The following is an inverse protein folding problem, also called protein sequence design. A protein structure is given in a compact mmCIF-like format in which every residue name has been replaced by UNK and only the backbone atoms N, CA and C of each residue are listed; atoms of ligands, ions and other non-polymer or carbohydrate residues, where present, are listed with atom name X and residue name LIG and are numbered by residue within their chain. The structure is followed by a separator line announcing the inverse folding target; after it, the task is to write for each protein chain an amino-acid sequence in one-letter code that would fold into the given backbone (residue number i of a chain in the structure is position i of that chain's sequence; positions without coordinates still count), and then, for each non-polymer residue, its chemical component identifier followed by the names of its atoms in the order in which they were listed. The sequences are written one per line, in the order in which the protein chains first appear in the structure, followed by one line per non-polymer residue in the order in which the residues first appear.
data_IF_532281936568
#
_entry.id   IF_532281936568
#
_cell.length_a   1.000
_cell.length_b   1.000
_cell.length_c   1.000
_cell.angle_alpha   90.00
_cell.angle_beta   90.00
_cell.angle_gamma   90.00
#
_symmetry.space_group_name_H-M   'P 1'
#
loop_
_entity.id
_entity.type
_entity.pdbx_description
1 polymer ?
#
# COMPACT_ATOMS: atom_id res chain seq x y z
N UNK A 1 -19.55 7.15 3.80
CA UNK A 1 -20.94 7.63 3.11
C UNK A 1 -22.03 6.77 3.35
N UNK A 2 -21.96 5.81 2.17
CA UNK A 2 -22.47 4.87 2.37
C UNK A 2 -23.40 3.95 3.95
N UNK A 3 -22.06 4.25 4.48
CA UNK A 3 -22.51 3.64 6.11
C UNK A 3 -23.70 4.99 7.04
N UNK A 4 -23.29 6.00 6.42
CA UNK A 4 -24.18 6.96 6.82
C UNK A 4 -25.78 6.59 6.77
N UNK A 5 -25.77 6.97 4.76
CA UNK A 5 -27.22 6.87 4.16
C UNK A 5 -27.86 4.93 4.52
N UNK A 6 -26.75 4.50 4.77
CA UNK A 6 -27.39 2.64 5.46
C UNK A 6 -28.29 2.70 6.87
N UNK A 7 -28.24 4.04 7.41
CA UNK A 7 -28.42 4.15 8.69
C UNK A 7 -29.75 4.85 8.64
N UNK A 8 -29.22 5.28 7.53
CA UNK A 8 -31.10 6.29 7.60
C UNK A 8 -32.11 5.39 6.68
N UNK A 9 -31.56 4.83 5.83
CA UNK A 9 -33.00 4.41 5.40
C UNK A 9 -32.16 2.82 4.44
N UNK A 10 -32.30 2.04 4.79
CA UNK A 10 -31.94 0.58 4.32
C UNK A 10 -32.93 0.33 2.96
N UNK A 11 -31.88 0.60 1.80
CA UNK A 11 -32.61 1.34 0.86
C UNK A 11 -31.06 1.43 -0.27
N UNK A 12 -30.69 0.11 -0.73
CA UNK A 12 -29.69 0.86 -2.03
C UNK A 12 -29.44 1.57 -2.85
N UNK A 13 -31.12 2.02 -3.51
CA UNK A 13 -31.01 2.69 -4.53
C UNK A 13 -30.78 4.45 -3.79
N UNK A 14 -31.45 4.25 -2.76
CA UNK A 14 -31.36 5.88 -1.41
C UNK A 14 -29.76 5.81 -1.37
N UNK A 15 -29.24 5.15 -0.76
CA UNK A 15 -27.92 4.99 -0.82
C UNK A 15 -26.73 5.46 -1.18
N UNK A 16 -27.17 4.92 -2.50
CA UNK A 16 -26.27 5.44 -3.76
C UNK A 16 -26.66 6.89 -4.08
N UNK A 17 -27.74 7.23 -4.49
CA UNK A 17 -28.60 8.68 -5.12
C UNK A 17 -27.47 9.67 -4.21
N UNK A 18 -27.82 9.05 -2.93
CA UNK A 18 -27.09 10.25 -1.77
C UNK A 18 -25.88 10.34 -1.81
N UNK A 19 -24.65 9.09 -2.11
CA UNK A 19 -23.54 8.78 -2.14
C UNK A 19 -22.97 9.53 -3.47
N UNK A 20 -23.88 9.36 -4.76
CA UNK A 20 -23.51 10.67 -5.63
C UNK A 20 -23.68 12.04 -5.31
N UNK A 21 -24.63 12.71 -4.45
CA UNK A 21 -25.04 13.76 -4.31
C UNK A 21 -23.16 14.20 -3.92
N UNK A 22 -22.70 13.49 -2.34
CA UNK A 22 -21.32 14.30 -2.41
C UNK A 22 -20.39 13.97 -3.06
N UNK A 23 -20.93 14.14 -4.57
CA UNK A 23 -19.40 14.36 -5.44
C UNK A 23 -18.17 13.88 -4.63
N UNK A 24 -18.49 12.25 -4.91
CA UNK A 24 -17.05 11.78 -5.09
C UNK A 24 -15.74 11.89 -5.54
N UNK A 25 -14.26 11.90 -5.68
CA UNK A 25 -13.74 12.01 -6.33
C UNK A 25 -13.73 10.76 -7.41
N UNK A 26 -13.28 11.23 -8.52
CA UNK A 26 -12.83 10.44 -9.45
C UNK A 26 -11.81 9.61 -9.50
N UNK A 27 -11.51 8.22 -9.77
CA UNK A 27 -12.44 7.43 -10.77
C UNK A 27 -14.39 7.17 -9.99
N UNK A 28 -14.34 7.02 -8.44
CA UNK A 28 -15.06 6.46 -7.69
C UNK A 28 -16.32 6.82 -7.84
N UNK A 29 -16.55 8.30 -8.06
CA UNK A 29 -17.69 8.76 -8.31
C UNK A 29 -18.51 8.83 -10.06
N UNK A 30 -17.49 8.53 -10.82
CA UNK A 30 -17.92 8.08 -12.07
C UNK A 30 -18.38 6.58 -12.15
N UNK A 31 -18.25 6.12 -11.40
CA UNK A 31 -18.58 4.56 -10.99
C UNK A 31 -20.13 4.41 -10.53
N UNK A 32 -20.22 5.52 -9.43
CA UNK A 32 -21.78 5.35 -8.54
C UNK A 32 -22.57 6.15 -9.77
N UNK A 33 -22.39 7.62 -10.36
CA UNK A 33 -23.04 8.17 -11.02
C UNK A 33 -23.12 7.37 -11.94
N UNK A 34 -22.84 6.24 -13.04
CA UNK A 34 -23.27 5.67 -13.43
C UNK A 34 -24.26 4.39 -13.37
N UNK A 35 -23.81 3.98 -12.62
CA UNK A 35 -24.50 2.72 -11.55
C UNK A 35 -25.96 3.98 -11.32
N UNK A 36 -25.97 5.01 -10.96
CA UNK A 36 -27.16 6.02 -10.67
C UNK A 36 -28.31 6.27 -11.56
N UNK A 37 -27.65 6.71 -12.68
CA UNK A 37 -28.01 6.62 -14.16
C UNK A 37 -28.86 5.34 -14.55
N UNK A 38 -28.04 4.11 -14.81
CA UNK A 38 -28.47 2.99 -15.18
C UNK A 38 -29.82 2.75 -14.27
N UNK A 39 -29.83 2.71 -12.88
CA UNK A 39 -31.08 2.74 -11.94
C UNK A 39 -32.20 3.08 -12.02
N UNK A 40 -32.04 5.10 -12.92
CA UNK A 40 -33.04 5.65 -12.94
C UNK A 40 -33.81 5.47 -14.39
N UNK A 41 -32.93 4.87 -15.33
CA UNK A 41 -33.04 4.07 -16.68
C UNK A 41 -34.36 3.12 -16.49
N UNK A 42 -34.40 2.66 -15.45
CA UNK A 42 -35.22 1.52 -15.01
C UNK A 42 -34.44 -0.24 -15.12
N UNK A 43 -33.08 0.25 -14.96
CA UNK A 43 -32.04 -1.02 -14.75
C UNK A 43 -32.75 -1.64 -13.63
N UNK A 44 -32.51 -3.12 -13.16
CA UNK A 44 -32.74 -3.51 -11.93
C UNK A 44 -31.23 -3.06 -11.27
N UNK A 45 -31.87 -3.27 -9.43
CA UNK A 45 -30.27 -3.16 -8.95
C UNK A 45 -29.19 -3.88 -9.00
N UNK A 46 -30.00 -5.42 -9.02
CA UNK A 46 -29.23 -6.68 -9.25
C UNK A 46 -28.28 -6.71 -10.34
N UNK A 47 -28.69 -6.31 -11.65
CA UNK A 47 -28.10 -6.20 -12.68
C UNK A 47 -27.50 -4.94 -12.64
N UNK A 48 -27.54 -4.00 -12.63
CA UNK A 48 -26.96 -2.60 -12.05
C UNK A 48 -25.32 -3.15 -11.46
N UNK A 49 -26.02 -3.44 -10.40
CA UNK A 49 -24.43 -4.20 -9.71
C UNK A 49 -23.75 -4.97 -10.39
N UNK A 50 -24.25 -5.89 -10.81
CA UNK A 50 -23.50 -6.72 -11.84
C UNK A 50 -22.99 -6.42 -13.00
N UNK A 51 -23.62 -5.36 -13.76
CA UNK A 51 -22.44 -5.06 -14.95
C UNK A 51 -21.88 -3.84 -14.41
N UNK A 52 -21.78 -3.37 -13.46
CA UNK A 52 -20.49 -2.43 -12.67
C UNK A 52 -19.39 -3.13 -11.73
N UNK A 53 -19.87 -4.61 -11.46
CA UNK A 53 -18.79 -5.36 -11.28
C UNK A 53 -17.98 -5.90 -12.03
N UNK A 54 -18.05 -6.14 -13.19
CA UNK A 54 -17.45 -6.60 -14.50
C UNK A 54 -16.50 -5.57 -15.02
N UNK A 55 -17.04 -3.87 -14.90
CA UNK A 55 -16.18 -2.50 -15.36
C UNK A 55 -15.27 -2.81 -13.96
N UNK A 56 -15.46 -3.38 -12.76
CA UNK A 56 -14.88 -2.63 -11.38
C UNK A 56 -13.16 -2.27 -11.68
N UNK A 57 -12.70 -1.25 -11.20
CA UNK A 57 -11.27 -0.98 -11.56
C UNK A 57 -10.15 -1.83 -10.83
N UNK A 58 -10.83 -2.35 -9.46
CA UNK A 58 -10.09 -2.90 -8.36
C UNK A 58 -10.56 -4.29 -7.75
N UNK A 59 -9.98 -5.27 -7.37
CA UNK A 59 -10.60 -6.07 -7.00
C UNK A 59 -11.77 -6.38 -5.54
N UNK A 60 -10.99 -4.85 -4.62
CA UNK A 60 -11.59 -4.52 -3.57
C UNK A 60 -12.97 -3.54 -4.42
N UNK A 61 -12.91 -2.88 -4.77
CA UNK A 61 -14.59 -2.26 -5.51
C UNK A 61 -15.47 -3.44 -6.09
N UNK A 62 -14.94 -4.12 -6.65
CA UNK A 62 -15.53 -5.30 -7.23
C UNK A 62 -15.98 -6.15 -5.98
N UNK A 63 -15.68 -6.44 -4.93
CA UNK A 63 -16.02 -7.34 -3.45
C UNK A 63 -16.97 -6.43 -3.24
N UNK A 64 -17.09 -5.09 -3.05
CA UNK A 64 -17.87 -4.15 -2.64
C UNK A 64 -19.19 -4.39 -3.14
N UNK A 65 -19.17 -4.39 -4.70
CA UNK A 65 -20.67 -4.09 -4.85
C UNK A 65 -20.90 -6.07 -4.84
N UNK A 66 -20.25 -6.63 -5.32
CA UNK A 66 -20.94 -8.47 -5.00
C UNK A 66 -21.64 -8.36 -3.58
N UNK A 67 -21.30 -7.64 -2.28
CA UNK A 67 -21.70 -7.59 -0.84
C UNK A 67 -22.56 -6.86 -0.92
N UNK A 68 -23.08 -5.49 -1.81
CA UNK A 68 -24.02 -4.45 -1.62
C UNK A 68 -24.83 -5.43 -2.58
N UNK A 69 -24.98 -6.30 -3.73
CA UNK A 69 -25.76 -6.65 -4.29
C UNK A 69 -26.83 -8.44 -3.51
N UNK A 70 -25.85 -9.14 -3.35
CA UNK A 70 -25.70 -10.16 -1.91
C UNK A 70 -27.18 -9.47 -0.71
N UNK A 71 -26.49 -7.90 -0.21
CA UNK A 71 -27.26 -7.48 0.53
C UNK A 71 -28.67 -7.17 0.59
N UNK A 72 -28.99 -6.73 -1.23
CA UNK A 72 -30.61 -6.48 -1.65
C UNK A 72 -30.85 -7.47 -2.36
N UNK A 73 -30.35 -8.66 -2.72
CA UNK A 73 -31.04 -9.87 -3.07
C UNK A 73 -31.48 -11.07 -2.05
N UNK A 74 -30.74 -10.72 -0.84
CA UNK A 74 -30.94 -11.97 0.49
C UNK A 74 -31.80 -10.90 1.63
N UNK A 75 -32.32 -9.53 1.31
CA UNK A 75 -33.07 -8.75 2.39
C UNK A 75 -32.31 -8.32 3.59
N UNK A 76 -30.82 -8.19 3.65
CA UNK A 76 -29.94 -8.11 4.75
C UNK A 76 -30.11 -6.51 5.18
N UNK A 77 -29.44 -6.01 6.45
CA UNK A 77 -29.19 -4.58 6.87
C UNK A 77 -27.90 -4.48 6.11
N UNK A 78 -28.33 -2.87 5.26
CA UNK A 78 -26.93 -2.65 4.28
C UNK A 78 -26.68 -2.07 5.40
N UNK A 79 -26.60 -1.47 6.83
CA UNK A 79 -25.73 -0.60 7.79
C UNK A 79 -24.88 -1.70 8.01
N UNK A 80 -25.28 -2.90 8.32
CA UNK A 80 -24.45 -3.60 9.08
C UNK A 80 -23.20 -4.20 7.84
N UNK A 81 -23.47 -4.16 6.65
CA UNK A 81 -22.47 -4.89 5.55
C UNK A 81 -21.88 -3.33 5.08
N UNK A 82 -22.24 -2.43 4.91
CA UNK A 82 -21.40 -1.16 4.95
C UNK A 82 -20.08 -1.25 5.88
N UNK A 83 -21.09 -0.96 7.10
CA UNK A 83 -20.17 -0.90 8.68
C UNK A 83 -19.02 -1.74 8.32
N UNK A 84 -19.17 -3.02 8.05
CA UNK A 84 -18.31 -4.89 8.23
C UNK A 84 -16.96 -4.15 7.01
N UNK A 85 -18.03 -3.52 5.80
CA UNK A 85 -16.88 -3.47 4.81
C UNK A 85 -16.11 -2.20 5.02
N UNK A 86 -16.06 -0.90 5.80
CA UNK A 86 -15.72 0.11 5.76
C UNK A 86 -14.15 -0.40 7.25
N UNK A 87 -15.11 -1.54 8.22
CA UNK A 87 -13.63 -1.35 9.26
C UNK A 87 -12.68 -2.63 8.23
N UNK A 88 -13.01 -3.43 7.24
CA UNK A 88 -12.09 -4.23 6.66
C UNK A 88 -11.39 -2.76 5.76
N UNK A 89 -11.80 -1.82 5.28
CA UNK A 89 -10.72 -0.81 4.69
C UNK A 89 -10.08 -0.20 5.81
N UNK A 90 -10.54 0.06 6.66
CA UNK A 90 -9.92 0.83 7.53
C UNK A 90 -8.43 0.01 8.29
N UNK A 91 -9.16 -1.88 8.53
CA UNK A 91 -7.70 -2.20 9.34
C UNK A 91 -6.54 -2.11 7.70
N UNK A 92 -7.06 -2.72 6.57
CA UNK A 92 -6.42 -2.56 5.09
C UNK A 92 -5.50 -1.73 5.23
N UNK A 93 -6.10 -0.55 5.40
CA UNK A 93 -5.64 1.34 5.33
C UNK A 93 -4.09 1.01 6.73
N UNK A 94 -4.76 0.66 7.41
CA UNK A 94 -3.87 0.63 8.74
C UNK A 94 -2.39 -0.27 8.54
N UNK A 95 -2.83 -1.61 7.92
CA UNK A 95 -1.98 -2.23 7.56
C UNK A 95 -0.60 -1.92 6.52
N UNK A 96 -1.37 -1.37 5.90
CA UNK A 96 -0.51 -0.92 4.64
C UNK A 96 0.15 0.44 4.92
N UNK A 97 0.06 1.34 6.25
CA UNK A 97 0.21 2.86 6.50
C UNK A 97 1.44 1.93 7.45
N UNK A 98 0.86 0.89 7.89
CA UNK A 98 2.31 0.08 9.09
C UNK A 98 3.58 -0.68 8.15
N UNK A 99 2.99 -0.97 7.26
CA UNK A 99 4.17 -1.33 6.53
C UNK A 99 4.60 -0.58 5.79
N UNK A 100 4.26 0.54 5.49
CA UNK A 100 5.09 1.71 4.70
C UNK A 100 5.58 2.07 5.62
N UNK A 101 5.49 2.47 7.09
CA UNK A 101 6.26 2.83 7.75
C UNK A 101 7.80 1.80 8.22
N UNK A 102 7.35 0.66 8.46
CA UNK A 102 8.12 -0.39 8.74
C UNK A 102 9.26 -0.43 7.21
N UNK A 103 8.81 -0.24 6.01
CA UNK A 103 9.79 -0.07 5.02
C UNK A 103 10.48 1.23 4.89
N UNK A 104 10.11 2.57 5.48
CA UNK A 104 10.81 2.96 5.27
C UNK A 104 11.81 3.32 6.80
N UNK A 105 11.52 2.63 7.70
CA UNK A 105 12.31 2.55 9.34
C UNK A 105 13.56 1.45 8.76
N UNK A 106 13.32 0.68 8.04
CA UNK A 106 14.29 -0.33 7.25
C UNK A 106 15.03 0.05 6.30
N UNK A 107 14.65 1.15 5.14
CA UNK A 107 15.07 2.00 4.25
C UNK A 107 16.48 2.58 5.10
N UNK A 108 15.98 3.61 5.92
CA UNK A 108 17.00 4.03 7.02
C UNK A 108 18.34 3.51 7.81
N UNK A 109 17.30 2.14 8.56
CA UNK A 109 18.65 1.16 9.41
C UNK A 109 19.68 0.92 8.22
N UNK A 110 19.15 0.83 7.15
CA UNK A 110 20.37 0.41 6.10
C UNK A 110 21.06 1.50 5.28
N UNK A 111 20.96 2.37 5.31
CA UNK A 111 21.70 3.63 4.85
C UNK A 111 22.65 3.68 5.85
N UNK A 112 22.20 4.06 7.43
CA UNK A 112 22.58 4.35 8.52
C UNK A 112 23.85 3.07 8.77
N UNK A 113 23.52 1.92 8.44
CA UNK A 113 24.99 1.01 8.54
C UNK A 113 25.84 1.25 7.22
N UNK A 114 25.60 1.32 6.52
CA UNK A 114 26.76 1.90 5.22
C UNK A 114 27.61 2.91 5.53
N UNK A 115 26.80 3.91 6.22
CA UNK A 115 27.48 5.27 6.57
C UNK A 115 28.11 4.88 8.13
N UNK A 116 28.10 4.11 8.84
CA UNK A 116 28.87 3.76 10.20
C UNK A 116 29.71 2.62 8.95
N UNK A 117 30.09 2.03 8.37
CA UNK A 117 30.65 1.55 7.79
C UNK A 117 31.79 2.37 7.22
N UNK A 118 31.56 3.42 6.45
CA UNK A 118 32.06 4.20 5.88
C UNK A 118 33.12 5.27 6.99
N UNK A 119 32.39 5.49 8.03
CA UNK A 119 32.95 6.17 9.51
C UNK A 119 34.21 5.17 9.73
N UNK A 120 33.78 4.13 9.92
CA UNK A 120 34.95 3.09 10.94
C UNK A 120 36.29 3.42 9.61
N UNK A 121 35.86 2.86 7.92
CA UNK A 121 36.86 2.89 7.49
C UNK A 121 37.71 4.05 7.25
N UNK A 122 37.04 5.34 7.71
CA UNK A 122 37.73 6.28 7.53
C UNK A 122 38.78 6.75 8.87
N UNK A 123 38.18 6.31 10.19
CA UNK A 123 38.76 6.18 11.30
C UNK A 123 40.09 5.05 11.38
N UNK A 124 39.78 3.90 10.97
CA UNK A 124 40.45 3.06 10.79
C UNK A 124 41.90 3.13 9.85
N UNK A 125 41.17 3.40 8.56
CA UNK A 125 42.22 3.12 7.81
C UNK A 125 43.21 4.31 7.32
N UNK A 126 42.13 5.63 7.27
CA UNK A 126 42.65 6.83 6.53
C UNK A 126 43.46 7.68 7.52
N UNK A 127 42.93 7.44 9.25
CA UNK A 127 43.54 8.13 10.38
C UNK A 127 45.16 7.91 9.89
N UNK A 128 45.76 8.90 10.25
CA UNK A 128 47.55 8.63 10.53
C UNK A 128 47.83 7.48 11.74
N UNK A 129 47.38 6.83 12.01
CA UNK A 129 47.84 5.75 12.89
C UNK A 129 48.67 4.55 12.42
N UNK A 130 49.10 3.55 13.09
CA UNK A 130 49.72 2.69 12.70
C UNK A 130 49.03 1.30 11.99
N UNK A 131 47.51 1.41 12.13
CA UNK A 131 46.73 1.12 11.65
C UNK A 131 46.61 1.89 9.55
N UNK A 132 46.45 2.69 9.57
CA UNK A 132 46.68 2.90 8.11
C UNK A 132 47.97 3.05 7.45
N UNK A 133 49.24 3.08 8.30
CA UNK A 133 50.38 2.20 7.63
C UNK A 133 50.31 0.83 6.97
N UNK A 134 49.58 0.05 7.93
CA UNK A 134 49.78 -1.83 7.55
C UNK A 134 48.69 -1.55 6.63
N UNK A 135 47.97 -1.08 6.45
CA UNK A 135 46.82 -1.51 5.22
C UNK A 135 47.49 -0.88 3.86
N UNK A 136 48.30 0.43 3.53
CA UNK A 136 48.02 1.44 2.87
C UNK A 136 49.55 1.20 2.53
N UNK A 137 50.51 0.36 3.53
CA UNK A 137 51.84 0.13 2.72
C UNK A 137 52.56 -1.50 2.94
N UNK A 138 51.85 -1.89 3.28
CA UNK A 138 52.34 -3.21 3.11
C UNK A 138 51.64 -4.20 2.42
N UNK A 139 51.95 -5.18 1.59
CA UNK A 139 51.24 -6.14 0.32
C UNK A 139 50.20 -6.88 1.09
N UNK A 140 50.38 -7.46 2.16
CA UNK A 140 49.16 -7.88 2.83
C UNK A 140 47.98 -7.37 3.22
N UNK A 141 48.74 -6.16 3.69
CA UNK A 141 47.28 -5.29 4.25
C UNK A 141 46.65 -4.63 2.66
N UNK A 142 46.94 -4.39 1.99
CA UNK A 142 46.48 -3.98 0.48
C UNK A 142 45.46 -5.31 -0.03
N UNK A 143 45.90 -6.14 -0.06
CA UNK A 143 45.09 -7.66 0.09
C UNK A 143 44.16 -7.88 0.50
N UNK A 144 44.42 -7.60 2.14
CA UNK A 144 43.15 -7.61 3.02
C UNK A 144 41.92 -6.56 2.64
N UNK A 145 42.56 -5.24 2.31
CA UNK A 145 41.69 -4.33 1.93
C UNK A 145 40.53 -4.84 0.50
N UNK A 146 41.42 -5.29 -0.24
CA UNK A 146 40.83 -5.51 -1.17
C UNK A 146 39.64 -6.93 -1.10
N UNK A 147 40.08 -7.31 -0.16
CA UNK A 147 39.17 -8.71 -0.11
C UNK A 147 37.44 -7.65 0.75
N UNK A 148 38.06 -7.13 2.13
CA UNK A 148 36.73 -6.39 2.32
C UNK A 148 36.25 -5.42 1.28
N UNK A 149 36.70 -4.92 0.54
CA UNK A 149 35.98 -3.90 -0.08
C UNK A 149 35.05 -4.49 -1.05
N UNK A 150 35.69 -5.80 -1.57
CA UNK A 150 35.09 -6.52 -2.75
C UNK A 150 33.66 -7.58 -2.05
N UNK A 151 34.18 -7.53 -0.49
CA UNK A 151 32.25 -8.19 0.73
C UNK A 151 31.65 -7.07 0.39
N UNK A 152 32.28 -5.65 0.81
CA UNK A 152 31.11 -4.49 1.13
C UNK A 152 30.60 -4.07 -0.16
N UNK A 153 31.21 -4.24 -1.43
CA UNK A 153 30.66 -3.95 -2.48
C UNK A 153 29.39 -5.88 -3.23
N UNK A 154 29.86 -6.27 -2.46
CA UNK A 154 28.76 -7.58 -2.45
C UNK A 154 27.87 -7.52 -1.65
N UNK A 155 27.65 -6.78 -0.28
CA UNK A 155 26.58 -6.60 0.13
C UNK A 155 25.90 -5.55 -0.25
N UNK A 156 26.55 -4.48 -0.85
CA UNK A 156 26.08 -3.08 -1.06
C UNK A 156 25.14 -3.62 -2.35
N UNK A 157 25.21 -4.88 -3.31
CA UNK A 157 24.19 -5.41 -4.46
C UNK A 157 23.16 -6.08 -3.79
N UNK A 158 23.64 -6.86 -2.76
CA UNK A 158 22.43 -7.42 -2.08
C UNK A 158 21.77 -6.42 -1.38
N UNK A 159 22.13 -5.64 -0.74
CA UNK A 159 21.04 -5.15 -0.11
C UNK A 159 20.50 -3.89 -1.29
N UNK A 160 21.04 -3.05 -2.14
CA UNK A 160 20.06 -2.52 -3.45
C UNK A 160 18.97 -3.40 -3.89
N UNK A 161 19.58 -4.73 -4.19
CA UNK A 161 18.53 -5.43 -4.64
C UNK A 161 17.39 -5.83 -3.92
N UNK A 162 17.52 -6.18 -2.62
CA UNK A 162 16.27 -6.30 -1.55
C UNK A 162 15.43 -4.61 -1.46
N UNK A 163 16.40 -3.69 -1.47
CA UNK A 163 15.90 -2.35 -1.18
C UNK A 163 14.85 -2.25 -2.73
N UNK A 164 15.10 -1.79 -3.67
CA UNK A 164 14.60 -2.20 -5.30
C UNK A 164 13.27 -3.09 -4.97
N UNK A 165 13.31 -3.72 -4.31
CA UNK A 165 12.44 -5.36 -4.36
C UNK A 165 11.33 -4.55 -3.33
N UNK A 166 11.15 -3.25 -2.32
CA UNK A 166 10.20 -3.29 -1.46
C UNK A 166 9.83 -1.83 -1.70
#
# INVERSE_FOLDING_TARGET
VLTKWGSVRNDVVYCLQKTDETKLSEPIGGYIKEMCIRLEKGMSVSEALSACQENALSEELRYVLINIRYAYEKGGSLYRIFKSLENQFFKIDEENFKRKINTLSDKYAVYLSIVMVMATFYMVVLNKGQSGQYYLKTETGMLLLGVFALLFFAGMLIITKVVKRY
#
